data_IF_877330815474
#
_entry.id   IF_877330815474
#
_cell.length_a   1.000
_cell.length_b   1.000
_cell.length_c   1.000
_cell.angle_alpha   90.00
_cell.angle_beta   90.00
_cell.angle_gamma   90.00
#
_symmetry.space_group_name_H-M   'P 1'
#
loop_
_entity.id
_entity.type
_entity.pdbx_description
1 polymer ?
#
# COMPACT_ATOMS: atom_id res chain seq x y z
N UNK A 1 -16.64 2.68 40.84
CA UNK A 1 -17.42 1.53 39.89
C UNK A 1 -17.49 1.68 38.70
N UNK A 2 -18.20 2.90 37.55
CA UNK A 2 -18.39 3.07 36.42
C UNK A 2 -17.08 3.01 35.43
N UNK A 3 -16.59 3.55 35.95
CA UNK A 3 -14.69 3.70 35.44
C UNK A 3 -14.01 2.68 35.07
N UNK A 4 -14.19 1.65 36.04
CA UNK A 4 -13.70 0.08 35.97
C UNK A 4 -14.15 -0.76 35.05
N UNK A 5 -15.95 -0.82 35.28
CA UNK A 5 -17.02 -1.63 34.20
C UNK A 5 -16.09 -1.08 32.56
N UNK A 6 -16.21 0.64 32.30
CA UNK A 6 -15.52 0.87 30.57
C UNK A 6 -14.62 0.39 30.28
N UNK A 7 -13.20 0.27 31.84
CA UNK A 7 -12.05 -0.41 31.42
C UNK A 7 -12.11 -1.73 31.16
N UNK A 8 -12.84 -2.71 31.31
CA UNK A 8 -13.12 -3.58 30.74
C UNK A 8 -13.84 -3.98 30.10
N UNK A 9 -14.83 -3.72 29.48
CA UNK A 9 -14.87 -4.05 28.19
C UNK A 9 -13.83 -3.52 27.21
N UNK A 10 -13.12 -2.16 27.08
CA UNK A 10 -12.89 -1.19 26.56
C UNK A 10 -11.13 -2.69 25.94
N UNK A 11 -10.89 -3.28 27.39
CA UNK A 11 -9.51 -3.99 27.38
C UNK A 11 -9.99 -4.90 26.73
N UNK A 12 -11.54 -5.80 26.91
CA UNK A 12 -11.86 -7.15 25.79
C UNK A 12 -11.80 -6.70 24.29
N UNK A 13 -12.54 -5.21 23.91
CA UNK A 13 -12.56 -4.98 22.39
C UNK A 13 -11.27 -4.67 21.93
N UNK A 14 -10.36 -4.00 22.57
CA UNK A 14 -8.58 -3.95 22.59
C UNK A 14 -7.93 -5.57 22.29
N UNK A 15 -8.12 -6.31 23.17
CA UNK A 15 -7.19 -7.23 23.56
C UNK A 15 -8.31 -8.02 22.07
N UNK A 16 -9.25 -8.07 21.70
CA UNK A 16 -10.00 -9.18 20.37
C UNK A 16 -9.61 -8.40 19.39
N UNK A 17 -9.46 -7.05 19.17
CA UNK A 17 -8.77 -6.09 18.16
C UNK A 17 -7.33 -6.97 18.15
N UNK A 18 -6.44 -7.10 19.13
CA UNK A 18 -4.97 -7.24 18.91
C UNK A 18 -4.77 -8.55 17.55
N UNK A 19 -5.69 -9.64 18.73
CA UNK A 19 -5.54 -11.11 18.45
C UNK A 19 -6.07 -11.05 17.47
N UNK A 20 -7.14 -10.40 16.56
CA UNK A 20 -7.74 -10.74 15.48
C UNK A 20 -6.64 -10.24 14.39
N UNK A 21 -6.38 -8.78 14.80
CA UNK A 21 -5.61 -8.39 13.90
C UNK A 21 -4.23 -9.16 13.17
N UNK A 22 -3.70 -8.88 14.31
CA UNK A 22 -2.13 -10.19 14.07
C UNK A 22 -2.69 -11.16 13.54
N UNK A 23 -3.64 -12.44 13.75
CA UNK A 23 -3.88 -13.29 13.00
C UNK A 23 -4.31 -13.35 11.82
N UNK A 24 -5.21 -12.17 11.55
CA UNK A 24 -5.74 -11.99 9.67
C UNK A 24 -4.30 -10.76 9.16
N UNK A 25 -3.66 -10.05 9.83
CA UNK A 25 -2.33 -9.70 9.04
C UNK A 25 -1.75 -10.58 8.76
N UNK A 26 -1.14 -11.56 9.46
CA UNK A 26 -0.38 -12.63 9.40
C UNK A 26 -0.91 -13.23 7.96
N UNK A 27 -1.92 -13.95 8.11
CA UNK A 27 -2.75 -14.27 6.83
C UNK A 27 -2.34 -13.69 5.88
N UNK A 28 -2.79 -12.45 5.77
CA UNK A 28 -2.95 -11.81 4.64
C UNK A 28 -1.29 -11.89 4.21
N UNK A 29 0.03 -11.61 5.46
CA UNK A 29 1.26 -11.20 4.66
C UNK A 29 2.03 -12.72 4.39
N UNK A 30 1.37 -13.58 4.34
CA UNK A 30 2.01 -14.93 3.99
C UNK A 30 1.02 -15.19 2.41
N UNK A 31 0.32 -14.95 2.21
CA UNK A 31 -0.38 -14.79 0.87
C UNK A 31 0.41 -13.48 0.13
N UNK A 32 0.60 -12.15 0.52
CA UNK A 32 1.39 -11.79 -0.17
C UNK A 32 2.81 -11.91 -0.45
N UNK A 33 3.33 -12.48 0.74
CA UNK A 33 5.36 -13.22 0.74
C UNK A 33 5.03 -13.81 -0.58
N UNK A 34 4.05 -14.71 -0.56
CA UNK A 34 4.06 -15.80 -2.17
C UNK A 34 4.66 -14.79 -2.89
N UNK A 35 3.18 -13.80 -3.54
CA UNK A 35 3.57 -13.07 -4.52
C UNK A 35 4.86 -12.08 -4.80
N UNK A 36 5.13 -11.95 -3.81
CA UNK A 36 7.14 -11.61 -3.66
C UNK A 36 8.27 -12.40 -4.11
N UNK A 37 7.64 -13.89 -4.15
CA UNK A 37 8.65 -14.68 -4.21
C UNK A 37 9.10 -14.64 -5.98
N UNK A 38 8.75 -13.62 -7.00
CA UNK A 38 8.91 -13.21 -8.23
C UNK A 38 9.97 -12.36 -8.11
N UNK A 39 10.22 -11.82 -7.49
CA UNK A 39 11.58 -10.72 -7.08
C UNK A 39 12.65 -11.70 -6.77
N UNK A 40 12.89 -12.93 -6.31
CA UNK A 40 13.66 -13.76 -5.98
C UNK A 40 14.13 -14.33 -7.20
N UNK A 41 13.06 -15.11 -7.87
CA UNK A 41 12.92 -16.20 -8.73
C UNK A 41 12.87 -15.40 -10.62
N UNK A 42 12.21 -14.20 -10.73
CA UNK A 42 12.45 -13.64 -12.22
C UNK A 42 13.46 -12.47 -11.68
N UNK A 43 13.58 -11.55 -10.91
CA UNK A 43 14.21 -10.62 -10.95
C UNK A 43 15.90 -11.09 -10.15
N UNK A 44 15.59 -11.84 -9.62
CA UNK A 44 17.08 -12.48 -9.10
C UNK A 44 17.43 -11.88 -7.83
N UNK A 45 16.65 -11.29 -7.04
CA UNK A 45 17.19 -10.19 -5.82
C UNK A 45 17.27 -11.33 -4.99
N UNK A 46 18.15 -11.38 -3.82
CA UNK A 46 19.07 -12.00 -2.83
C UNK A 46 17.36 -12.49 -1.69
N UNK A 47 17.98 -13.46 -1.15
CA UNK A 47 16.51 -13.67 -0.22
C UNK A 47 16.36 -12.77 0.93
N UNK A 48 17.52 -12.16 1.29
CA UNK A 48 17.51 -10.85 2.40
C UNK A 48 16.70 -10.02 1.89
N UNK A 49 17.14 -9.64 0.70
CA UNK A 49 16.31 -8.57 0.62
C UNK A 49 14.61 -8.75 0.47
N UNK A 50 13.82 -10.33 -0.22
CA UNK A 50 12.90 -10.58 -0.05
C UNK A 50 12.08 -10.49 0.95
N UNK A 51 13.13 -11.68 2.04
CA UNK A 51 12.54 -11.00 3.24
C UNK A 51 12.48 -9.73 4.29
N UNK A 52 13.13 -9.12 4.06
CA UNK A 52 13.37 -7.80 4.68
C UNK A 52 11.99 -6.58 4.11
N UNK A 53 11.80 -6.45 2.39
CA UNK A 53 10.84 -6.10 1.81
C UNK A 53 9.41 -6.48 2.41
N UNK A 54 9.51 -7.97 2.11
CA UNK A 54 7.92 -8.65 3.01
C UNK A 54 7.79 -8.04 4.31
N UNK A 55 9.08 -8.34 5.35
CA UNK A 55 8.60 -7.53 6.78
C UNK A 55 8.29 -5.72 6.68
N UNK A 56 8.58 -5.20 5.88
CA UNK A 56 8.51 -3.85 5.65
C UNK A 56 7.15 -3.53 4.99
N UNK A 57 6.52 -4.40 4.65
CA UNK A 57 5.00 -4.40 4.06
C UNK A 57 4.23 -4.82 4.74
N UNK A 58 4.25 -5.10 5.92
CA UNK A 58 3.41 -5.76 7.23
C UNK A 58 2.57 -4.89 7.54
N UNK A 59 3.06 -3.26 7.61
CA UNK A 59 2.33 -2.22 8.67
C UNK A 59 1.78 -2.01 7.84
N UNK A 60 1.74 -1.95 5.95
CA UNK A 60 0.48 -1.45 5.14
C UNK A 60 -0.42 -2.38 5.19
N UNK A 61 -0.28 -3.56 5.51
CA UNK A 61 -1.25 -4.78 5.84
C UNK A 61 -2.40 -4.21 6.35
N UNK A 62 -1.61 -4.16 7.95
CA UNK A 62 -2.51 -4.01 8.68
C UNK A 62 -3.30 -2.20 9.01
N UNK A 63 -2.60 -1.62 8.86
CA UNK A 63 -3.07 -0.52 8.14
C UNK A 63 -4.54 -0.15 7.63
N UNK A 64 -4.72 -0.87 6.45
CA UNK A 64 -5.99 -1.43 5.18
C UNK A 64 -6.41 -2.08 5.86
N UNK A 65 -6.28 -3.41 7.11
CA UNK A 65 -7.79 -4.02 7.25
C UNK A 65 -8.24 -3.22 8.94
N UNK A 66 -7.66 -2.84 9.48
CA UNK A 66 -7.48 -1.88 10.91
C UNK A 66 -8.98 -1.57 11.03
N UNK A 67 -9.79 -0.95 9.64
CA UNK A 67 -11.07 -0.16 9.76
C UNK A 67 -12.28 -2.10 10.05
N UNK A 68 -12.01 -2.85 8.99
CA UNK A 68 -12.32 -4.28 9.13
C UNK A 68 -12.51 -4.74 10.52
N UNK A 69 -10.84 -4.70 10.79
CA UNK A 69 -10.96 -5.44 12.24
C UNK A 69 -11.44 -4.96 13.29
N UNK A 70 -11.30 -3.26 13.25
CA UNK A 70 -12.15 -2.83 14.73
C UNK A 70 -13.88 -2.95 14.59
N UNK A 71 -14.16 -2.77 13.23
CA UNK A 71 -15.86 -2.97 12.96
C UNK A 71 -16.36 -4.72 13.98
N UNK A 72 -15.59 -5.34 13.58
CA UNK A 72 -15.62 -7.08 14.03
C UNK A 72 -14.92 -7.17 15.09
N UNK A 73 -14.23 -6.55 15.70
CA UNK A 73 -13.86 -6.35 17.28
C UNK A 73 -15.21 -5.67 18.00
N UNK A 74 -15.72 -4.79 17.54
CA UNK A 74 -16.58 -3.83 18.33
C UNK A 74 -18.02 -4.81 18.40
N UNK A 75 -18.80 -5.13 17.24
CA UNK A 75 -19.30 -5.76 16.99
C UNK A 75 -19.46 -6.93 17.95
N UNK A 76 -18.61 -7.83 17.43
CA UNK A 76 -18.76 -9.16 18.26
C UNK A 76 -18.44 -8.94 19.76
N UNK A 77 -17.41 -7.67 19.92
CA UNK A 77 -17.24 -7.99 21.51
C UNK A 77 -18.55 -7.48 22.45
N UNK A 78 -19.09 -6.42 22.07
CA UNK A 78 -20.74 -5.98 22.37
C UNK A 78 -21.97 -7.05 22.29
N UNK A 79 -21.71 -7.25 21.17
CA UNK A 79 -22.89 -8.69 20.73
C UNK A 79 -22.82 -10.07 22.25
N UNK A 80 -21.69 -10.46 22.23
CA UNK A 80 -21.31 -11.20 23.39
C UNK A 80 -21.25 -10.75 24.80
N UNK A 81 -21.33 -9.37 24.94
CA UNK A 81 -21.65 -8.76 26.45
C UNK A 81 -23.52 -8.57 26.65
N UNK A 82 -23.66 -8.51 25.13
CA UNK A 82 -25.39 -8.42 25.15
C UNK A 82 -25.90 -9.79 25.80
N UNK A 83 -25.12 -10.89 24.50
CA UNK A 83 -25.58 -12.84 25.03
C UNK A 83 -25.66 -13.19 26.34
N UNK A 84 -24.43 -12.84 26.76
CA UNK A 84 -23.91 -13.05 28.14
C UNK A 84 -24.82 -12.19 29.36
N UNK A 85 -25.75 -11.35 28.87
CA UNK A 85 -26.59 -10.57 29.83
C UNK A 85 -25.34 -9.18 30.70
N UNK A 86 -24.28 -9.48 30.15
CA UNK A 86 -23.04 -8.85 30.68
C UNK A 86 -23.33 -7.20 30.85
N UNK A 87 -23.94 -6.59 29.65
CA UNK A 87 -24.66 -5.30 29.52
C UNK A 87 -25.71 -4.59 31.04
N UNK A 88 -25.88 -5.36 31.65
CA UNK A 88 -26.71 -5.17 32.58
C UNK A 88 -26.33 -4.60 33.38
N UNK A 89 -25.00 -5.05 33.64
CA UNK A 89 -24.06 -4.73 34.96
C UNK A 89 -23.83 -2.92 34.83
N UNK A 90 -23.76 -2.41 33.68
CA UNK A 90 -23.33 -1.16 33.10
C UNK A 90 -24.81 -0.76 34.02
N UNK A 91 -26.27 -1.40 33.36
CA UNK A 91 -27.94 -0.26 34.13
C UNK A 91 -27.55 -0.72 35.30
N UNK A 92 -27.65 -1.72 35.66
CA UNK A 92 -27.64 -1.52 36.96
C UNK A 92 -26.72 -1.02 38.12
N UNK A 93 -25.61 -0.33 37.78
CA UNK A 93 -24.25 0.50 38.69
C UNK A 93 -24.60 2.09 38.02
N UNK A 94 -25.94 2.13 37.37
CA UNK A 94 -26.80 3.52 37.35
C UNK A 94 -26.07 4.49 35.83
N UNK A 95 -25.40 3.73 35.25
CA UNK A 95 -24.90 4.22 33.46
C UNK A 95 -25.72 4.27 32.67
N UNK A 96 -26.62 5.36 32.50
CA UNK A 96 -27.04 6.08 31.15
C UNK A 96 -26.89 5.63 29.90
N UNK A 97 -27.95 4.84 29.35
CA UNK A 97 -27.02 4.09 27.98
C UNK A 97 -26.98 5.27 27.06
N UNK A 98 -27.00 6.50 27.13
CA UNK A 98 -26.25 7.79 26.28
C UNK A 98 -24.89 7.76 26.86
N UNK A 99 -24.65 7.65 27.91
CA UNK A 99 -23.10 7.74 28.64
C UNK A 99 -22.93 6.22 28.12
N UNK A 100 -22.72 5.72 27.80
CA UNK A 100 -22.71 4.39 27.34
C UNK A 100 -22.14 4.70 25.92
N UNK A 101 -22.77 5.53 24.68
CA UNK A 101 -22.63 5.32 23.84
C UNK A 101 -21.41 6.62 23.41
N UNK A 102 -21.80 7.97 24.31
CA UNK A 102 -20.61 8.58 24.48
C UNK A 102 -18.92 8.23 24.98
N UNK A 103 -18.62 7.51 26.07
CA UNK A 103 -17.65 6.84 26.21
C UNK A 103 -17.16 5.84 25.12
N UNK A 104 -17.73 5.38 24.31
CA UNK A 104 -17.34 4.43 23.05
C UNK A 104 -17.47 5.05 22.16
N UNK A 105 -17.78 6.16 21.70
CA UNK A 105 -17.24 7.60 20.79
C UNK A 105 -16.06 7.93 21.45
N UNK A 106 -16.11 8.26 22.65
CA UNK A 106 -14.44 8.87 23.23
C UNK A 106 -13.53 7.63 22.17
N UNK A 107 -13.69 6.16 23.18
CA UNK A 107 -12.76 5.11 22.64
C UNK A 107 -12.53 4.97 21.28
N UNK A 108 -13.61 5.16 20.32
CA UNK A 108 -13.19 4.86 18.96
C UNK A 108 -12.77 5.99 18.43
N UNK A 109 -12.64 7.65 18.79
CA UNK A 109 -11.61 8.67 18.77
C UNK A 109 -9.85 8.14 18.70
N UNK A 110 -9.74 7.49 19.73
CA UNK A 110 -8.62 6.74 20.14
C UNK A 110 -8.08 5.95 19.08
N UNK A 111 -8.54 5.22 18.52
CA UNK A 111 -8.34 4.12 17.32
C UNK A 111 -8.59 4.96 15.66
N UNK A 112 -9.25 6.37 16.10
CA UNK A 112 -9.06 6.84 15.01
C UNK A 112 -7.49 7.80 14.65
N UNK A 113 -7.03 8.55 15.79
CA UNK A 113 -5.64 8.82 16.18
C UNK A 113 -4.92 7.59 15.96
N UNK A 114 -5.10 6.69 16.25
CA UNK A 114 -3.81 5.19 15.79
C UNK A 114 -3.66 5.15 14.64
N UNK A 115 -4.86 4.97 13.94
CA UNK A 115 -4.79 5.02 12.62
C UNK A 115 -4.48 6.05 11.17
N UNK A 116 -4.62 7.16 11.88
CA UNK A 116 -4.15 7.94 11.15
C UNK A 116 -2.46 8.18 11.27
N UNK A 117 -1.73 7.91 12.64
CA UNK A 117 -0.24 7.90 12.76
C UNK A 117 0.04 6.80 11.90
N UNK A 118 -0.94 5.97 11.75
CA UNK A 118 -0.17 4.38 10.75
C UNK A 118 -0.25 4.89 9.83
N UNK A 119 -1.37 5.77 9.24
CA UNK A 119 -1.55 5.75 7.68
C UNK A 119 -0.36 7.30 7.19
N UNK A 120 -0.53 8.23 8.13
CA UNK A 120 0.82 8.92 7.78
C UNK A 120 2.04 8.82 8.16
N UNK A 121 2.35 8.63 8.99
CA UNK A 121 4.04 8.29 9.13
C UNK A 121 4.36 7.32 8.94
N UNK A 122 3.66 5.42 9.69
CA UNK A 122 4.49 4.72 9.36
C UNK A 122 4.02 3.67 8.12
N UNK A 123 3.36 4.10 7.15
CA UNK A 123 3.20 3.02 6.18
C UNK A 123 4.02 3.61 5.14
N UNK A 124 4.26 5.23 4.92
CA UNK A 124 5.19 5.80 4.07
C UNK A 124 6.39 5.54 4.33
N UNK A 125 6.88 5.67 5.31
CA UNK A 125 8.07 5.51 5.82
C UNK A 125 8.55 4.13 5.50
N UNK A 126 7.98 3.04 6.32
CA UNK A 126 7.96 1.73 5.63
C UNK A 126 8.25 1.15 4.03
N UNK A 127 7.59 1.57 3.21
CA UNK A 127 6.99 1.28 1.82
C UNK A 127 8.17 2.35 1.27
N UNK A 128 8.69 3.68 1.62
CA UNK A 128 9.83 4.00 0.94
C UNK A 128 11.02 3.36 1.55
N UNK A 129 11.39 3.27 2.62
CA UNK A 129 12.39 1.71 2.99
C UNK A 129 12.42 0.83 2.26
N UNK A 130 11.59 -0.16 2.22
CA UNK A 130 10.87 -1.30 1.13
C UNK A 130 11.79 -1.02 -0.08
N UNK A 131 11.04 0.24 -0.90
CA UNK A 131 11.76 0.99 -2.24
C UNK A 131 13.06 0.76 -2.33
N UNK A 132 13.67 1.79 -1.30
CA UNK A 132 15.22 1.74 -1.31
C UNK A 132 16.28 0.85 -0.85
N UNK A 133 15.77 -0.48 -0.49
CA UNK A 133 15.78 -1.34 -0.54
C UNK A 133 16.19 -2.12 -1.98
N UNK A 134 15.10 -2.08 -2.76
CA UNK A 134 14.97 -2.42 -3.97
C UNK A 134 15.95 -1.76 -5.40
N UNK A 135 16.34 -0.18 -4.48
CA UNK A 135 16.88 0.33 -5.68
C UNK A 135 18.61 0.06 -5.29
N UNK A 136 18.84 -0.77 -4.15
CA UNK A 136 20.32 -0.98 -3.90
C UNK A 136 20.58 -2.36 -4.28
N UNK A 137 19.64 -3.12 -4.03
CA UNK A 137 19.94 -4.43 -4.71
C UNK A 137 20.18 -4.59 -6.01
N UNK A 138 19.75 -3.68 -7.19
CA UNK A 138 19.55 -3.86 -8.31
C UNK A 138 20.91 -3.86 -8.58
N UNK A 139 22.00 -3.37 -7.92
CA UNK A 139 23.57 -3.74 -8.17
C UNK A 139 23.90 -5.24 -8.24
N UNK A 140 23.33 -5.97 -7.80
CA UNK A 140 24.21 -7.78 -7.46
C UNK A 140 22.89 -8.10 -8.47
N UNK A 141 21.67 -7.72 -9.22
CA UNK A 141 21.28 -8.11 -10.03
C UNK A 141 21.43 -8.61 -11.72
N UNK A 142 21.60 -8.22 -11.97
CA UNK A 142 22.69 -8.47 -13.20
C UNK A 142 23.03 -9.71 -13.53
N UNK A 143 23.96 -10.49 -12.35
CA UNK A 143 24.15 -11.88 -12.82
C UNK A 143 23.03 -12.59 -13.09
N UNK A 144 21.74 -13.06 -12.07
CA UNK A 144 20.64 -13.62 -12.09
C UNK A 144 20.00 -13.19 -13.18
N UNK A 145 19.89 -12.15 -14.06
CA UNK A 145 19.20 -11.85 -14.94
C UNK A 145 19.57 -12.36 -16.74
N UNK A 146 20.77 -13.07 -16.88
CA UNK A 146 21.30 -13.45 -17.37
C UNK A 146 20.95 -14.87 -17.28
N UNK A 147 20.10 -15.18 -17.68
CA UNK A 147 19.51 -16.64 -18.01
C UNK A 147 19.93 -17.24 -18.98
N UNK A 148 20.26 -18.07 -19.48
CA UNK A 148 20.69 -18.85 -20.87
C UNK A 148 19.34 -19.36 -21.35
N UNK A 149 19.35 -19.37 -22.94
CA UNK A 149 18.30 -19.75 -24.09
C UNK A 149 16.71 -19.44 -23.36
N UNK A 150 17.07 -18.15 -23.49
CA UNK A 150 15.53 -17.13 -23.06
C UNK A 150 15.82 -15.43 -23.43
N UNK A 151 14.75 -14.99 -24.22
CA UNK A 151 14.93 -13.38 -24.43
C UNK A 151 14.61 -12.95 -23.30
N UNK A 152 15.74 -12.01 -22.49
CA UNK A 152 15.61 -11.31 -21.31
C UNK A 152 14.96 -9.48 -21.55
N UNK A 153 14.07 -9.21 -21.16
CA UNK A 153 13.96 -7.91 -21.41
C UNK A 153 13.31 -7.29 -20.23
N UNK A 154 14.04 -7.83 -19.03
CA UNK A 154 13.71 -7.44 -17.42
C UNK A 154 14.29 -5.96 -17.64
N UNK A 155 15.35 -5.90 -18.05
CA UNK A 155 16.00 -4.18 -18.58
C UNK A 155 15.46 -3.03 -19.91
N UNK A 156 15.04 -1.76 -18.76
CA UNK A 156 14.24 -1.01 -19.88
C UNK A 156 15.31 -0.61 -21.12
N UNK A 157 14.64 -1.14 -22.10
CA UNK A 157 15.18 -0.07 -23.31
C UNK A 157 16.08 -1.61 -24.08
N UNK A 158 16.82 -2.59 -23.12
CA UNK A 158 17.52 -3.94 -23.66
C UNK A 158 16.86 -5.15 -23.71
N UNK A 159 17.12 -6.07 -24.57
CA UNK A 159 16.98 -7.68 -24.46
C UNK A 159 18.27 -7.86 -24.89
N UNK A 160 18.58 -9.21 -23.92
CA UNK A 160 19.63 -9.76 -24.08
C UNK A 160 19.12 -11.33 -24.52
N UNK A 161 19.74 -12.19 -24.92
CA UNK A 161 19.75 -13.47 -25.10
C UNK A 161 21.09 -14.07 -24.99
N UNK A 162 21.38 -15.28 -24.18
CA UNK A 162 22.71 -16.03 -24.18
C UNK A 162 22.49 -17.37 -24.14
N UNK A 163 23.31 -17.65 -25.04
CA UNK A 163 23.03 -19.06 -25.58
C UNK A 163 23.73 -19.90 -24.63
N UNK A 164 24.96 -19.86 -24.43
CA UNK A 164 25.52 -20.53 -23.29
C UNK A 164 25.96 -20.15 -22.22
N UNK A 165 26.16 -20.30 -20.52
CA UNK A 165 26.25 -19.43 -19.61
C UNK A 165 27.72 -21.04 -18.90
N UNK A 166 29.02 -20.50 -18.97
CA UNK A 166 29.74 -21.52 -18.70
C UNK A 166 30.68 -21.41 -17.00
N UNK A 167 30.87 -22.35 -16.26
CA UNK A 167 30.95 -22.78 -14.91
C UNK A 167 32.01 -21.76 -14.44
N UNK A 168 32.66 -21.13 -15.07
CA UNK A 168 33.34 -20.14 -14.83
C UNK A 168 32.92 -18.11 -14.75
N UNK A 169 31.49 -18.42 -15.29
CA UNK A 169 30.62 -17.04 -15.96
C UNK A 169 30.96 -16.57 -17.12
N UNK A 170 31.72 -17.20 -17.84
CA UNK A 170 31.84 -17.20 -18.89
C UNK A 170 30.57 -17.32 -19.93
N UNK A 171 30.09 -16.00 -20.69
CA UNK A 171 28.55 -16.33 -21.89
C UNK A 171 29.26 -16.40 -23.10
N UNK A 172 28.12 -17.58 -23.97
CA UNK A 172 28.22 -17.80 -25.56
C UNK A 172 27.44 -17.01 -26.08
N UNK A 173 27.37 -16.61 -27.63
CA UNK A 173 26.93 -16.64 -28.22
C UNK A 173 25.71 -15.78 -27.49
N UNK A 174 26.15 -14.44 -26.93
CA UNK A 174 25.50 -12.86 -27.07
C UNK A 174 24.68 -12.44 -28.26
N UNK A 175 23.66 -12.03 -27.81
CA UNK A 175 23.06 -11.14 -28.64
C UNK A 175 22.27 -10.37 -27.81
N UNK A 176 22.58 -8.40 -28.18
CA UNK A 176 22.17 -8.02 -27.12
C UNK A 176 21.49 -6.33 -28.02
N UNK A 177 20.03 -6.03 -27.49
CA UNK A 177 19.33 -5.16 -28.00
C UNK A 177 19.17 -4.09 -27.28
N UNK A 178 19.76 -2.74 -27.92
CA UNK A 178 19.86 -1.65 -27.61
C UNK A 178 18.70 -0.63 -27.89
N UNK A 179 17.54 -0.43 -27.51
CA UNK A 179 16.60 0.57 -27.90
C UNK A 179 16.77 2.23 -27.83
N UNK A 180 17.73 2.54 -26.90
CA UNK A 180 17.58 3.69 -26.02
C UNK A 180 18.77 4.80 -26.83
N UNK A 181 19.49 4.06 -27.64
CA UNK A 181 20.81 5.05 -28.09
C UNK A 181 20.46 5.73 -29.08
N UNK A 182 19.38 5.92 -29.48
CA UNK A 182 19.20 6.77 -30.75
C UNK A 182 17.31 6.91 -30.60
N UNK A 183 16.69 7.87 -30.29
CA UNK A 183 14.98 8.14 -30.80
C UNK A 183 14.83 7.89 -32.28
N UNK A 184 15.56 7.22 -33.25
CA UNK A 184 15.15 7.52 -34.50
C UNK A 184 15.78 5.77 -34.81
N UNK A 185 16.16 4.60 -34.10
CA UNK A 185 16.81 3.88 -34.55
C UNK A 185 17.65 3.06 -33.20
N UNK A 186 17.82 1.80 -33.47
CA UNK A 186 17.92 0.46 -32.37
C UNK A 186 19.78 0.03 -32.73
N UNK A 187 20.40 -0.14 -31.86
CA UNK A 187 21.30 -1.06 -32.08
C UNK A 187 21.50 -2.46 -31.42
N UNK A 188 21.92 -3.68 -32.12
CA UNK A 188 21.79 -4.78 -31.94
C UNK A 188 23.29 -5.25 -32.07
N UNK A 189 24.36 -5.41 -31.25
CA UNK A 189 25.46 -6.22 -30.49
C UNK A 189 25.18 -7.66 -30.56
N UNK A 190 26.27 -8.45 -31.64
CA UNK A 190 26.06 -9.91 -31.48
C UNK A 190 27.60 -10.29 -31.25
N UNK A 191 27.69 -10.94 -30.22
CA UNK A 191 29.24 -11.68 -29.86
C UNK A 191 29.44 -12.99 -29.56
N UNK A 192 30.57 -13.55 -29.75
CA UNK A 192 30.49 -14.81 -30.02
C UNK A 192 31.02 -15.60 -28.29
N UNK A 193 31.55 -13.92 -27.98
CA UNK A 193 32.35 -15.19 -26.13
C UNK A 193 31.87 -13.44 -25.49
N UNK A 194 31.79 -13.54 -24.12
CA UNK A 194 31.53 -12.53 -23.41
C UNK A 194 31.59 -12.65 -21.92
N UNK A 195 32.16 -12.00 -21.27
CA UNK A 195 32.16 -11.57 -19.30
C UNK A 195 31.65 -10.55 -18.79
N UNK A 196 30.87 -11.13 -17.80
CA UNK A 196 29.98 -10.14 -16.93
C UNK A 196 31.25 -10.05 -15.76
N UNK A 197 31.70 -8.52 -15.91
CA UNK A 197 32.61 -7.91 -14.49
C UNK A 197 31.85 -6.85 -13.97
N UNK A 198 32.45 -6.88 -12.90
CA UNK A 198 31.96 -5.72 -11.53
C UNK A 198 33.26 -4.79 -11.21
N UNK A 199 32.84 -3.44 -12.10
CA UNK A 199 34.28 -1.90 -11.90
C UNK A 199 33.65 -1.58 -10.66
N UNK A 200 33.55 -1.09 -9.49
CA UNK A 200 33.81 0.15 -8.73
C UNK A 200 31.55 0.12 -8.65
N UNK A 201 30.99 -0.76 -8.11
CA UNK A 201 29.62 -0.73 -8.27
C UNK A 201 28.73 -0.95 -9.68
N UNK A 202 29.75 -0.97 -10.48
CA UNK A 202 28.96 -0.80 -12.16
C UNK A 202 29.36 -2.47 -12.57
N UNK A 203 28.24 -3.00 -13.57
CA UNK A 203 28.57 -3.91 -14.33
C UNK A 203 28.58 -3.35 -15.47
N UNK A 204 29.80 -3.70 -16.18
CA UNK A 204 30.07 -4.06 -17.64
C UNK A 204 29.85 -5.40 -18.26
N UNK A 205 28.90 -5.40 -19.04
CA UNK A 205 29.52 -6.95 -20.28
C UNK A 205 30.43 -6.43 -21.13
N UNK A 206 31.49 -7.12 -21.11
CA UNK A 206 32.62 -6.74 -21.92
C UNK A 206 32.36 -8.41 -23.22
N UNK A 207 32.34 -8.22 -24.39
CA UNK A 207 31.92 -8.36 -25.62
C UNK A 207 33.63 -8.78 -26.59
N UNK A 208 33.03 -10.56 -26.64
CA UNK A 208 34.37 -10.47 -27.23
C UNK A 208 34.43 -11.18 -28.90
N UNK A 209 34.93 -10.56 -30.19
CA UNK A 209 34.55 -10.83 -31.13
C UNK A 209 32.89 -10.97 -31.70
N UNK A 210 32.78 -9.94 -32.26
CA UNK A 210 31.48 -9.18 -32.90
C UNK A 210 31.11 -8.48 -33.77
N UNK A 211 29.98 -7.92 -34.06
CA UNK A 211 29.43 -7.13 -35.04
C UNK A 211 28.65 -5.85 -34.06
N UNK A 212 28.74 -5.15 -34.26
CA UNK A 212 28.02 -4.24 -33.74
C UNK A 212 26.83 -3.47 -35.48
N UNK A 213 25.77 -3.72 -34.98
CA UNK A 213 24.15 -3.37 -35.83
C UNK A 213 23.61 -2.19 -35.46
N UNK A 214 24.23 -0.71 -36.35
CA UNK A 214 23.11 0.37 -36.22
C UNK A 214 22.26 0.22 -36.96
N UNK A 215 20.87 -0.12 -36.67
CA UNK A 215 19.37 0.34 -37.41
C UNK A 215 19.41 1.80 -37.15
N UNK A 216 19.41 2.59 -38.45
CA UNK A 216 18.49 3.82 -38.30
C UNK A 216 17.84 3.54 -39.68
N UNK A 217 17.05 4.70 -39.48
CA UNK A 217 15.45 4.53 -40.48
C UNK A 217 15.71 4.36 -41.82
N UNK A 218 17.19 5.08 -42.07
CA UNK A 218 17.24 5.14 -43.70
C UNK A 218 18.18 4.41 -44.00
N UNK A 219 19.58 4.10 -43.20
CA UNK A 219 20.75 3.35 -43.29
C UNK A 219 21.07 2.05 -42.04
N UNK A 220 21.39 1.53 -42.80
CA UNK A 220 22.48 0.02 -41.53
C UNK A 220 23.31 0.17 -41.45
N UNK A 221 24.51 0.29 -40.54
CA UNK A 221 25.72 -0.08 -40.73
C UNK A 221 26.39 -0.74 -39.28
N UNK A 222 27.35 -2.10 -39.96
CA UNK A 222 27.77 -2.95 -39.06
C UNK A 222 29.19 -2.48 -38.57
N UNK A 223 29.66 -2.79 -37.98
CA UNK A 223 30.87 -2.51 -37.45
C UNK A 223 31.25 -4.03 -36.60
N UNK A 224 32.59 -4.43 -36.89
CA UNK A 224 32.90 -5.35 -36.62
C UNK A 224 34.34 -4.99 -35.21
N UNK A 225 34.22 -5.54 -34.63
CA UNK A 225 34.99 -5.47 -33.09
C UNK A 225 35.70 -6.44 -32.83
N UNK A 226 36.66 -6.43 -32.21
CA UNK A 226 37.30 -7.58 -31.15
C UNK A 226 37.30 -7.48 -29.36
N UNK A 227 36.94 -6.77 -29.33
CA UNK A 227 36.57 -6.00 -27.89
C UNK A 227 36.04 -5.15 -27.75
N UNK A 228 34.59 -4.96 -26.84
CA UNK A 228 33.86 -4.11 -26.68
C UNK A 228 32.91 -4.20 -25.41
N UNK A 229 33.01 -3.02 -24.79
CA UNK A 229 32.27 -3.07 -22.94
C UNK A 229 31.21 -2.32 -23.15
N UNK A 230 30.05 -2.83 -22.93
CA UNK A 230 28.87 -2.63 -22.23
C UNK A 230 28.38 -1.87 -21.40
N UNK A 231 27.89 -1.20 -20.74
CA UNK A 231 27.77 -0.96 -19.79
C UNK A 231 26.61 -0.89 -19.02
N UNK A 232 26.40 -1.57 -18.52
CA UNK A 232 24.78 -1.88 -18.30
C UNK A 232 23.73 -1.52 -17.24
N UNK A 233 25.36 -0.57 -16.05
CA UNK A 233 24.51 -0.21 -15.10
C UNK A 233 23.81 1.35 -15.41
N UNK A 234 24.00 1.75 -16.69
CA UNK A 234 23.14 2.95 -17.78
C UNK A 234 21.46 2.78 -17.55
N UNK A 235 21.56 1.40 -17.26
CA UNK A 235 19.38 1.02 -17.77
C UNK A 235 19.39 0.43 -15.97
N UNK A 236 18.18 0.64 -16.10
CA UNK A 236 17.17 0.35 -15.08
C UNK A 236 15.98 -0.48 -14.86
N UNK A 237 15.94 -1.44 -14.26
CA UNK A 237 14.67 -2.58 -14.56
C UNK A 237 13.58 -1.78 -14.22
N UNK A 238 12.64 -2.48 -15.86
CA UNK A 238 11.23 -1.95 -15.63
C UNK A 238 10.41 -1.73 -14.66
N UNK A 239 10.88 -2.96 -13.57
CA UNK A 239 9.81 -2.78 -11.94
C UNK A 239 10.71 -1.60 -11.06
N UNK A 240 11.48 -0.94 -11.12
CA UNK A 240 12.50 0.03 -10.29
C UNK A 240 12.14 1.96 -10.42
N UNK A 241 11.77 2.16 -11.76
CA UNK A 241 11.93 3.22 -12.56
C UNK A 241 11.38 4.52 -11.67
N UNK A 242 9.73 4.20 -11.15
CA UNK A 242 9.30 5.03 -10.00
C UNK A 242 8.83 4.45 -9.12
N UNK A 243 9.07 5.53 -8.22
CA UNK A 243 8.15 5.06 -6.80
C UNK A 243 6.55 5.19 -7.26
N UNK A 244 5.64 3.95 -6.44
CA UNK A 244 4.39 4.27 -6.45
C UNK A 244 3.97 5.52 -4.91
N UNK A 245 2.60 6.32 -6.06
CA UNK A 245 2.45 7.75 -5.04
C UNK A 245 2.20 6.80 -3.37
N UNK A 246 1.73 5.62 -2.90
CA UNK A 246 1.65 5.21 -1.57
C UNK A 246 3.39 4.84 -1.24
N UNK A 247 4.25 5.16 -1.84
CA UNK A 247 5.95 4.57 -1.21
C UNK A 247 6.41 6.08 -0.89
N UNK A 248 5.65 7.61 -1.48
CA UNK A 248 6.13 8.72 -1.01
C UNK A 248 5.97 8.79 0.35
N UNK A 249 6.72 9.85 1.06
CA UNK A 249 6.30 10.48 2.33
C UNK A 249 5.24 11.26 1.87
N UNK A 250 4.25 11.89 3.21
CA UNK A 250 3.31 12.38 2.93
C UNK A 250 3.84 13.80 3.12
N UNK A 251 4.71 14.20 3.69
CA UNK A 251 5.28 15.91 3.39
C UNK A 251 5.62 16.09 2.13
N UNK A 252 6.60 15.27 1.75
CA UNK A 252 6.25 15.40 -0.34
C UNK A 252 5.62 15.24 -1.03
N UNK A 253 4.75 14.72 -0.94
CA UNK A 253 3.15 14.59 -0.99
C UNK A 253 2.60 16.16 -1.08
N UNK A 254 2.45 16.21 0.02
CA UNK A 254 2.05 17.67 0.69
C UNK A 254 2.48 19.02 0.23
N UNK A 255 3.62 19.11 -0.15
CA UNK A 255 5.23 20.02 -0.79
C UNK A 255 4.20 20.12 -2.20
N UNK A 256 3.96 18.71 -3.05
CA UNK A 256 4.02 18.61 -4.36
C UNK A 256 2.43 19.11 -4.40
N UNK A 257 1.41 18.86 -3.59
CA UNK A 257 0.23 19.47 -4.36
C UNK A 257 0.86 21.13 -3.87
N UNK A 258 1.05 21.41 -2.87
CA UNK A 258 0.96 23.04 -2.91
C UNK A 258 1.96 23.47 -3.98
N UNK A 259 2.76 23.13 -4.52
CA UNK A 259 3.58 23.70 -5.50
C UNK A 259 2.47 23.57 -6.75
N UNK A 260 1.52 22.43 -6.86
CA UNK A 260 0.82 22.72 -8.21
C UNK A 260 -0.34 23.57 -7.64
N UNK A 261 -1.20 23.47 -6.72
CA UNK A 261 -2.19 24.39 -6.68
C UNK A 261 -1.90 25.95 -6.66
N UNK A 262 -0.34 25.90 -6.28
CA UNK A 262 -0.14 27.95 -6.39
C UNK A 262 0.77 28.12 -7.52
N UNK A 263 0.52 26.75 -8.83
CA UNK A 263 1.35 27.21 -10.08
C UNK A 263 2.92 27.72 -9.58
N UNK A 264 3.69 27.32 -8.73
CA UNK A 264 4.82 27.77 -8.64
C UNK A 264 5.85 26.17 -9.57
N UNK A 265 5.23 26.20 -11.39
CA UNK A 265 5.54 25.44 -11.83
C UNK A 265 7.09 25.13 -12.18
N UNK A 266 8.17 25.65 -11.73
CA UNK A 266 9.46 26.11 -11.79
C UNK A 266 10.30 24.65 -10.65
N UNK A 267 9.45 24.69 -9.76
CA UNK A 267 9.63 24.00 -8.39
C UNK A 267 9.26 22.17 -8.35
N UNK A 268 8.78 22.57 -9.18
CA UNK A 268 7.53 21.12 -9.44
C UNK A 268 8.60 20.02 -9.94
N UNK A 269 9.22 20.43 -10.92
CA UNK A 269 10.44 19.52 -11.45
C UNK A 269 11.79 19.07 -10.80
N UNK A 270 11.82 19.62 -9.42
CA UNK A 270 12.70 19.26 -8.39
C UNK A 270 12.31 17.79 -7.38
N UNK A 271 10.83 17.40 -7.85
CA UNK A 271 10.35 16.85 -7.20
C UNK A 271 9.89 15.49 -7.84
N UNK A 272 10.06 14.21 -7.47
CA UNK A 272 9.79 12.87 -8.83
C UNK A 272 8.69 12.97 -8.77
N UNK A 273 8.11 12.45 -9.65
CA UNK A 273 6.37 12.54 -9.84
C UNK A 273 5.50 13.69 -9.60
N UNK A 274 6.12 14.98 -9.30
CA UNK A 274 4.93 15.92 -9.22
C UNK A 274 4.60 16.33 -10.42
N UNK A 275 3.60 16.29 -11.47
CA UNK A 275 3.27 16.69 -12.46
C UNK A 275 2.04 16.72 -12.39
N UNK A 276 1.75 17.75 -13.11
CA UNK A 276 0.12 17.32 -13.28
C UNK A 276 -0.94 16.57 -13.65
N UNK A 277 -0.23 15.49 -14.34
CA UNK A 277 -1.08 14.27 -14.79
C UNK A 277 -1.57 13.52 -13.50
N UNK A 278 -0.43 13.68 -12.47
CA UNK A 278 -0.62 12.87 -11.11
C UNK A 278 -1.37 13.79 -9.79
N UNK A 279 -1.92 14.48 -10.27
CA UNK A 279 -2.72 15.67 -9.26
C UNK A 279 -3.79 14.55 -8.55
N UNK A 280 -4.30 14.04 -9.21
CA UNK A 280 -5.34 13.59 -8.67
C UNK A 280 -5.34 12.03 -8.26
N UNK A 281 -4.12 11.44 -8.32
CA UNK A 281 -3.38 10.06 -8.10
C UNK A 281 -3.03 10.83 -6.59
N UNK A 282 -2.65 11.83 -6.36
CA UNK A 282 -1.97 12.05 -5.17
C UNK A 282 -3.04 13.22 -4.25
N UNK A 283 -4.10 13.63 -4.89
CA UNK A 283 -5.25 13.42 -3.65
C UNK A 283 -6.02 12.46 -3.35
N UNK A 284 -5.98 11.42 -4.20
CA UNK A 284 -6.54 10.13 -3.82
C UNK A 284 -5.67 9.26 -2.44
N UNK A 285 -4.70 9.70 -2.84
CA UNK A 285 -3.34 8.92 -2.23
C UNK A 285 -3.57 9.95 -0.39
N UNK A 286 -3.32 11.17 -0.43
CA UNK A 286 -3.57 12.28 0.90
C UNK A 286 -4.62 11.80 1.34
N UNK A 287 -6.39 11.44 0.48
CA UNK A 287 -7.76 11.10 1.12
C UNK A 287 -7.40 10.04 1.76
N UNK A 288 -7.35 8.87 1.26
CA UNK A 288 -6.64 7.47 2.11
C UNK A 288 -5.92 7.83 4.06
N UNK A 289 -5.13 8.37 3.52
CA UNK A 289 -3.94 8.81 4.54
C UNK A 289 -4.89 9.82 5.51
N UNK A 290 -5.53 10.87 5.22
CA UNK A 290 -5.92 11.85 6.25
C UNK A 290 -7.83 11.39 6.81
N UNK A 291 -8.55 10.88 5.61
CA UNK A 291 -9.79 11.25 5.79
C UNK A 291 -10.44 9.83 5.96
N UNK A 292 -9.99 8.65 5.22
CA UNK A 292 -10.15 7.41 5.35
C UNK A 292 -9.74 6.95 7.25
N UNK A 293 -9.29 7.20 7.72
CA UNK A 293 -9.24 6.97 9.39
C UNK A 293 -10.59 7.61 10.23
N UNK A 294 -11.64 8.59 9.80
CA UNK A 294 -12.71 9.12 9.83
C UNK A 294 -13.54 7.92 10.26
N UNK A 295 -13.52 6.85 8.95
CA UNK A 295 -14.96 6.22 9.22
C UNK A 295 -14.52 5.16 9.96
N UNK A 296 -13.59 4.91 10.63
CA UNK A 296 -13.53 4.11 12.27
C UNK A 296 -14.46 5.31 13.38
N UNK A 297 -14.81 6.41 13.29
CA UNK A 297 -15.42 7.18 14.30
C UNK A 297 -17.10 7.01 13.73
N UNK A 298 -17.58 6.39 12.77
CA UNK A 298 -18.63 6.74 11.69
C UNK A 298 -18.49 4.78 13.05
N UNK A 299 -18.33 4.05 12.95
CA UNK A 299 -18.19 2.73 12.63
C UNK A 299 -18.02 2.51 14.36
N UNK A 300 -17.66 3.33 15.01
CA UNK A 300 -17.87 3.29 16.56
C UNK A 300 -18.98 3.48 17.09
N UNK A 301 -19.67 4.58 15.96
CA UNK A 301 -21.74 5.35 16.52
C UNK A 301 -22.25 4.04 15.99
N UNK A 302 -22.13 3.74 15.13
CA UNK A 302 -23.06 2.20 14.35
C UNK A 302 -22.92 1.18 15.35
N UNK A 303 -21.63 0.52 15.96
CA UNK A 303 -21.60 -0.40 16.75
C UNK A 303 -22.09 -0.13 17.83
N UNK A 304 -22.11 1.02 18.19
CA UNK A 304 -22.70 1.49 19.74
C UNK A 304 -23.99 1.21 19.62
N UNK A 305 -25.03 1.85 18.87
CA UNK A 305 -26.17 1.40 18.27
C UNK A 305 -26.94 0.00 19.30
N UNK A 306 -26.05 -1.24 18.77
CA UNK A 306 -26.36 -2.64 19.54
C UNK A 306 -27.21 -2.53 20.80
N UNK A 307 -26.54 -1.42 21.85
CA UNK A 307 -27.71 -1.44 22.73
C UNK A 307 -28.62 -1.03 22.94
N UNK A 308 -29.24 -0.65 21.89
CA UNK A 308 -30.58 0.56 21.56
C UNK A 308 -31.36 -0.65 21.96
N UNK A 309 -31.45 -2.21 21.69
CA UNK A 309 -32.11 -3.01 21.94
C UNK A 309 -31.60 -4.47 22.95
N UNK A 310 -32.17 -4.91 23.62
CA UNK A 310 -32.10 -6.11 24.40
C UNK A 310 -32.28 -7.58 23.66
N UNK A 311 -31.49 -8.56 24.34
CA UNK A 311 -31.49 -9.82 23.47
C UNK A 311 -33.05 -10.30 24.09
N UNK A 312 -33.90 -9.66 24.53
CA UNK A 312 -35.13 -10.53 25.16
C UNK A 312 -36.28 -9.58 24.49
N UNK A 313 -36.04 -8.80 23.57
CA UNK A 313 -36.51 -8.22 22.49
C UNK A 313 -36.58 -9.33 21.76
N UNK A 314 -38.13 -9.39 21.07
CA UNK A 314 -38.67 -10.57 19.75
C UNK A 314 -38.01 -10.11 18.41
N UNK A 315 -37.44 -8.58 18.08
CA UNK A 315 -37.11 -8.22 17.34
C UNK A 315 -35.36 -8.34 16.95
N UNK A 316 -34.65 -8.87 17.96
CA UNK A 316 -33.33 -8.59 18.36
C UNK A 316 -32.32 -9.23 17.29
N UNK A 317 -32.66 -10.46 17.14
CA UNK A 317 -31.91 -10.99 15.69
C UNK A 317 -31.60 -10.31 14.75
N UNK A 318 -32.97 -9.73 14.09
CA UNK A 318 -33.11 -8.63 13.25
C UNK A 318 -32.55 -7.36 13.18
N UNK A 319 -32.75 -6.52 14.44
CA UNK A 319 -31.99 -5.52 14.54
C UNK A 319 -30.60 -5.51 14.75
N UNK A 320 -30.03 -6.65 15.13
CA UNK A 320 -28.60 -7.05 15.01
C UNK A 320 -28.14 -7.46 13.42
N UNK A 321 -28.76 -7.46 12.51
CA UNK A 321 -28.77 -7.66 11.36
C UNK A 321 -28.42 -6.80 10.83
N UNK A 322 -28.95 -5.35 11.00
CA UNK A 322 -29.50 -4.22 10.34
C UNK A 322 -28.29 -3.60 10.55
N UNK A 323 -27.52 -3.06 11.88
CA UNK A 323 -26.65 -2.73 12.63
C UNK A 323 -25.63 -3.68 12.02
N UNK A 324 -25.34 -4.75 11.71
CA UNK A 324 -24.39 -5.59 10.81
C UNK A 324 -23.97 -5.05 9.31
N UNK A 325 -25.39 -4.89 8.86
CA UNK A 325 -25.18 -4.06 7.41
C UNK A 325 -25.04 -2.79 7.75
N UNK A 326 -24.84 -2.03 8.44
CA UNK A 326 -25.17 -0.70 8.24
C UNK A 326 -23.88 -0.36 8.11
N UNK A 327 -22.74 -0.92 9.54
CA UNK A 327 -21.20 -1.02 10.08
C UNK A 327 -20.54 -1.88 8.52
N UNK A 328 -20.81 -2.46 7.65
CA UNK A 328 -20.65 -3.36 6.75
C UNK A 328 -20.41 -2.21 5.18
N UNK A 329 -21.73 -1.79 5.44
CA UNK A 329 -22.03 -0.75 4.55
C UNK A 329 -20.99 0.68 4.56
N UNK A 330 -20.23 0.80 5.52
CA UNK A 330 -19.89 2.10 6.08
C UNK A 330 -18.36 1.33 5.49
N UNK A 331 -18.11 0.34 6.04
CA UNK A 331 -16.53 -0.09 5.30
C UNK A 331 -16.67 0.54 3.81
N UNK A 332 -17.85 -0.21 3.03
CA UNK A 332 -18.19 -0.34 1.49
C UNK A 332 -17.58 1.09 1.05
N UNK A 333 -18.34 1.91 1.75
CA UNK A 333 -18.31 3.13 1.61
C UNK A 333 -16.98 3.96 1.68
N UNK A 334 -16.10 3.68 2.78
CA UNK A 334 -15.23 4.14 2.84
C UNK A 334 -14.04 3.90 1.75
N UNK A 335 -13.81 2.68 1.34
CA UNK A 335 -13.02 2.36 -0.01
C UNK A 335 -13.54 2.56 -1.33
N UNK A 336 -15.02 3.11 -1.69
CA UNK A 336 -15.83 3.69 -2.48
C UNK A 336 -15.33 5.20 -2.60
N UNK A 337 -15.70 6.05 -1.87
CA UNK A 337 -15.21 7.39 -1.49
C UNK A 337 -13.83 7.73 -2.06
N UNK A 338 -12.61 6.86 -1.67
CA UNK A 338 -11.62 7.08 -2.56
C UNK A 338 -11.64 7.15 -3.93
N UNK A 339 -12.39 6.19 -4.60
CA UNK A 339 -12.67 6.41 -6.38
C UNK A 339 -13.16 7.85 -6.79
N UNK A 340 -14.07 8.79 -5.95
CA UNK A 340 -14.56 9.61 -6.35
C UNK A 340 -13.60 11.08 -5.80
N UNK A 341 -12.52 10.85 -5.36
CA UNK A 341 -11.91 12.05 -5.51
C UNK A 341 -11.60 12.59 -6.42
N UNK A 342 -11.30 13.82 -6.76
CA UNK A 342 -11.33 14.48 -8.26
C UNK A 342 -10.59 15.76 -7.82
N UNK A 343 -10.48 16.48 -8.75
CA UNK A 343 -9.63 17.89 -8.67
C UNK A 343 -10.85 18.52 -8.35
N UNK A 344 -12.16 18.29 -8.27
CA UNK A 344 -13.08 19.58 -7.61
C UNK A 344 -13.08 19.59 -6.26
N UNK A 345 -12.64 20.46 -5.52
CA UNK A 345 -13.04 21.07 -4.24
C UNK A 345 -13.73 20.60 -3.76
N UNK A 346 -14.90 21.36 -4.09
CA UNK A 346 -16.50 20.87 -3.87
C UNK A 346 -16.87 19.25 -3.31
N UNK A 347 -16.46 18.20 -4.26
CA UNK A 347 -16.51 17.30 -4.16
C UNK A 347 -16.17 16.58 -3.21
N UNK A 348 -14.69 16.89 -3.20
CA UNK A 348 -13.55 16.65 -1.94
C UNK A 348 -14.37 16.79 -0.66
N UNK A 349 -14.67 18.29 -0.50
CA UNK A 349 -15.05 18.54 0.72
C UNK A 349 -16.51 17.60 1.12
N UNK A 350 -17.44 17.35 0.42
CA UNK A 350 -18.28 16.56 1.11
C UNK A 350 -18.22 14.99 0.91
N UNK A 351 -16.72 14.58 0.37
CA UNK A 351 -16.49 13.68 0.50
C UNK A 351 -15.97 13.26 2.09
N UNK A 352 -15.20 14.29 2.52
CA UNK A 352 -14.27 14.68 3.60
C UNK A 352 -15.36 14.90 4.75
N UNK A 353 -16.29 14.92 4.66
CA UNK A 353 -17.56 15.54 5.11
C UNK A 353 -18.30 14.83 5.65
N UNK A 354 -18.63 13.32 4.96
CA UNK A 354 -19.58 12.35 4.47
C UNK A 354 -19.26 11.39 6.17
N UNK A 355 -18.50 11.04 6.90
CA UNK A 355 -18.51 10.35 7.28
C UNK A 355 -18.70 11.08 9.18
N UNK A 356 -18.82 12.36 9.12
CA UNK A 356 -18.40 12.98 10.18
C UNK A 356 -20.27 13.60 10.07
N UNK A 357 -20.64 13.79 9.09
CA UNK A 357 -22.68 13.99 8.89
C UNK A 357 -22.96 12.96 9.34
N UNK A 358 -22.72 11.68 8.37
CA UNK A 358 -23.36 10.42 8.71
C UNK A 358 -23.31 9.57 10.05
N UNK A 359 -22.22 10.02 10.77
CA UNK A 359 -22.19 9.79 12.48
C UNK A 359 -22.78 10.87 13.24
N UNK A 360 -22.88 11.99 12.86
CA UNK A 360 -24.12 12.49 13.65
C UNK A 360 -25.34 12.31 13.57
N UNK A 361 -25.84 11.85 12.29
CA UNK A 361 -27.12 11.93 11.68
C UNK A 361 -27.53 10.38 12.94
N UNK A 362 -26.62 9.27 12.97
CA UNK A 362 -26.41 8.04 13.62
C UNK A 362 -26.43 8.24 14.90
N UNK A 363 -25.90 9.50 15.65
CA UNK A 363 -25.95 9.85 17.37
C UNK A 363 -27.43 10.24 16.85
N UNK A 364 -27.77 10.98 16.15
CA UNK A 364 -28.96 11.45 16.73
C UNK A 364 -30.12 10.79 16.95
N UNK A 365 -30.34 9.92 16.01
CA UNK A 365 -31.07 9.00 15.67
C UNK A 365 -31.17 8.15 17.42
N UNK A 366 -29.78 7.62 17.83
CA UNK A 366 -29.67 6.81 18.92
C UNK A 366 -30.40 7.75 19.78
N UNK A 367 -29.71 8.90 20.01
CA UNK A 367 -30.21 9.90 21.18
C UNK A 367 -31.92 10.16 20.92
N UNK A 368 -32.50 10.27 20.25
CA UNK A 368 -33.67 10.26 19.65
C UNK A 368 -34.91 9.17 20.64
N UNK A 369 -34.11 7.73 19.83
CA UNK A 369 -34.50 6.38 20.68
C UNK A 369 -34.59 6.35 21.77
N UNK A 370 -33.73 7.05 22.50
CA UNK A 370 -33.52 6.70 24.43
C UNK A 370 -33.76 7.47 24.76
N UNK A 371 -34.77 9.10 23.98
CA UNK A 371 -35.61 9.42 25.00
C UNK A 371 -37.30 9.06 25.02
N UNK A 372 -37.40 8.36 23.69
CA UNK A 372 -38.64 8.19 23.79
C UNK A 372 -38.93 6.51 24.16
N UNK A 373 -37.61 5.87 24.63
CA UNK A 373 -37.78 4.35 25.07
C UNK A 373 -37.25 4.51 26.84
#
# INVERSE_FOLDING_TARGET
MKKLIFRNIFKDITYFFLLSSLSITLIVWVIQSVNFLDFVTEDGHGLGVYATYSLLSLPKIFSRLTLFLFFISTFFVLFRYEDNNEILIFWTHGVKKIEFVNNFIKFSLIFVIIQLIFSYFIVPTTQQKARNLFKASNIDYFPSILKTKYFNDTIEDVTIFIGEKGVNGNLKQIFLMDSKKNKTGSQIILSKSGNLIKKNKTFFLILNDGNIINLNSKKSNILKFNKSEFNLSKYSSKTTTHPKMQETNSKTLIKCLNILIFKKSKNAKKILNCDQQNIEVINKEMYKRLFMPLYIFLIGVISSALILKSKNNKNYNFFKLIIFLFGFAAIVLSEVSVQFVSLNIINNLFLTLSPIIISLVFYIFIKINLIFN
#
